data_IF_348916391469
#
_entry.id   IF_348916391469
#
_cell.length_a   1.000
_cell.length_b   1.000
_cell.length_c   1.000
_cell.angle_alpha   90.00
_cell.angle_beta   90.00
_cell.angle_gamma   90.00
#
_symmetry.space_group_name_H-M   'P 1'
#
loop_
_entity.id
_entity.type
_entity.pdbx_description
1 polymer ?
#
# COMPACT_ATOMS: atom_id res chain seq x y z
N UNK A 1 -8.22 11.92 -6.42
CA UNK A 1 -7.89 11.07 -6.79
C UNK A 1 -8.25 9.67 -5.70
N UNK A 2 -7.85 8.46 -6.50
CA UNK A 2 -8.36 7.30 -5.30
C UNK A 2 -6.93 6.57 -4.68
N UNK A 3 -7.65 6.84 -3.19
CA UNK A 3 -6.71 6.11 -2.23
C UNK A 3 -7.11 4.27 -2.01
N UNK A 4 -6.25 3.33 -1.88
CA UNK A 4 -6.54 2.18 -1.39
C UNK A 4 -5.92 1.91 0.05
N UNK A 5 -5.99 1.86 0.92
CA UNK A 5 -5.67 1.62 2.05
C UNK A 5 -5.68 -0.01 2.68
N UNK A 6 -4.97 -0.88 2.81
CA UNK A 6 -4.85 -2.25 3.47
C UNK A 6 -4.01 -2.71 4.49
N UNK A 7 -4.56 -3.31 5.66
CA UNK A 7 -4.37 -3.43 6.77
C UNK A 7 -4.81 -5.22 6.83
N UNK A 8 -2.87 -5.78 7.28
CA UNK A 8 -2.74 -6.88 6.86
C UNK A 8 -2.26 -7.74 8.23
N UNK A 9 -3.21 -8.59 9.07
CA UNK A 9 -2.13 -9.24 9.92
C UNK A 9 -1.47 -10.10 9.42
N UNK A 10 -0.04 -10.25 9.75
CA UNK A 10 0.90 -10.83 9.69
C UNK A 10 1.27 -11.73 10.49
N UNK A 11 1.83 -13.06 10.84
CA UNK A 11 2.52 -13.53 11.88
C UNK A 11 4.18 -12.80 11.72
N UNK A 12 4.21 -12.32 13.02
CA UNK A 12 5.81 -12.18 13.36
C UNK A 12 7.12 -12.77 12.53
N UNK A 13 6.97 -13.69 12.93
CA UNK A 13 8.18 -15.02 12.11
C UNK A 13 8.18 -14.67 10.20
N UNK A 14 6.87 -14.21 10.05
CA UNK A 14 6.54 -13.89 8.61
C UNK A 14 7.03 -12.97 8.31
N UNK A 15 7.61 -11.89 8.76
CA UNK A 15 7.24 -10.03 8.71
C UNK A 15 8.59 -10.06 7.70
N UNK A 16 9.36 -10.86 7.53
CA UNK A 16 10.65 -10.46 6.46
C UNK A 16 10.40 -10.94 4.85
N UNK A 17 9.68 -12.26 5.28
CA UNK A 17 9.42 -12.81 3.96
C UNK A 17 7.84 -12.07 3.25
N UNK A 18 6.83 -11.61 4.14
CA UNK A 18 6.23 -10.73 3.82
C UNK A 18 6.45 -9.74 3.24
N UNK A 19 7.36 -8.83 3.74
CA UNK A 19 8.11 -7.46 3.22
C UNK A 19 8.58 -7.88 1.74
N UNK A 20 10.01 -8.97 1.37
CA UNK A 20 9.94 -9.52 -0.01
C UNK A 20 8.88 -9.64 -0.23
N UNK A 21 7.66 -10.10 -0.28
CA UNK A 21 6.49 -10.69 -1.15
C UNK A 21 5.90 -9.17 -1.56
N UNK A 22 6.44 -7.73 -0.54
CA UNK A 22 5.60 -6.62 -1.20
C UNK A 22 6.49 -6.07 -2.09
N UNK A 23 7.94 -6.71 -2.70
CA UNK A 23 8.63 -6.56 -3.78
C UNK A 23 7.74 -7.32 -5.37
N UNK A 24 6.94 -8.28 -5.03
CA UNK A 24 6.91 -8.56 -6.20
C UNK A 24 5.80 -7.83 -7.17
N UNK A 25 5.27 -6.38 -6.56
CA UNK A 25 4.40 -5.63 -7.28
C UNK A 25 4.78 -4.68 -7.68
N UNK A 26 6.42 -4.71 -7.88
CA UNK A 26 7.24 -3.59 -8.47
C UNK A 26 6.39 -3.44 -9.93
N UNK A 27 5.64 -4.69 -10.97
CA UNK A 27 5.09 -4.16 -11.81
C UNK A 27 4.05 -3.34 -11.80
N UNK A 28 3.38 -2.83 -10.75
CA UNK A 28 2.66 -2.02 -10.80
C UNK A 28 3.16 -0.23 -11.25
N UNK A 29 4.30 -0.39 -11.60
CA UNK A 29 4.64 1.03 -11.89
C UNK A 29 4.41 1.37 -13.30
N UNK A 30 3.58 -0.27 -14.14
CA UNK A 30 3.46 0.38 -15.31
C UNK A 30 2.32 0.05 -15.34
N UNK A 31 1.34 0.01 -14.74
CA UNK A 31 -0.12 0.01 -14.62
C UNK A 31 -0.57 1.43 -14.99
N UNK A 32 -1.44 1.33 -15.92
CA UNK A 32 -2.47 2.52 -16.25
C UNK A 32 -3.02 3.26 -14.85
N UNK A 33 -2.48 4.72 -14.61
CA UNK A 33 -3.33 5.42 -13.94
C UNK A 33 -3.12 4.74 -12.15
N UNK A 34 -2.24 3.70 -12.12
CA UNK A 34 -0.94 3.71 -10.71
C UNK A 34 -0.69 4.67 -10.81
N UNK A 35 -0.17 5.90 -9.19
CA UNK A 35 0.41 7.02 -8.88
C UNK A 35 1.68 5.65 -8.23
N UNK A 36 1.35 5.60 -7.02
CA UNK A 36 2.02 4.63 -5.80
C UNK A 36 2.08 3.83 -4.92
N UNK A 37 2.63 2.91 -4.82
CA UNK A 37 1.94 2.16 -3.44
C UNK A 37 3.24 2.26 -2.57
N UNK A 38 3.14 2.52 -1.28
CA UNK A 38 4.44 2.04 -0.18
C UNK A 38 3.23 1.68 0.86
N UNK A 39 4.08 1.63 2.04
CA UNK A 39 3.79 0.52 3.21
C UNK A 39 4.53 0.73 4.62
N UNK A 40 4.29 -0.18 5.31
CA UNK A 40 5.18 -0.64 6.58
C UNK A 40 4.51 -1.29 7.59
N UNK A 41 4.58 -1.38 8.73
CA UNK A 41 4.48 -1.82 10.47
C UNK A 41 3.82 -1.10 11.00
N UNK A 42 3.16 -1.32 11.28
CA UNK A 42 2.32 -1.04 13.14
C UNK A 42 3.56 -1.42 13.88
N UNK A 43 4.07 -0.33 14.77
CA UNK A 43 5.02 -0.78 16.03
C UNK A 43 4.21 -1.08 17.24
N UNK A 44 4.93 -2.99 17.50
CA UNK A 44 4.29 -3.63 18.19
C UNK A 44 4.89 -3.39 19.63
N UNK A 45 3.38 -3.68 20.64
CA UNK A 45 3.39 -4.33 21.84
C UNK A 45 3.16 -5.55 21.77
N UNK A 46 3.19 -6.45 20.40
CA UNK A 46 2.54 -7.68 19.86
C UNK A 46 2.94 -8.32 18.29
N UNK A 47 1.60 -8.70 18.38
CA UNK A 47 1.87 -9.04 16.31
C UNK A 47 1.50 -7.61 15.64
N UNK A 48 2.30 -7.68 14.71
CA UNK A 48 2.52 -6.57 14.08
C UNK A 48 1.33 -6.65 12.73
N UNK A 49 0.79 -5.27 12.53
CA UNK A 49 0.01 -5.44 11.08
C UNK A 49 0.68 -4.85 10.00
N UNK A 50 0.74 -5.49 8.68
CA UNK A 50 1.51 -4.51 7.98
C UNK A 50 0.20 -3.30 7.69
N UNK A 51 0.70 -2.41 7.04
CA UNK A 51 -0.06 -1.10 6.70
C UNK A 51 0.16 -0.98 5.15
N UNK A 52 -0.51 -1.05 4.16
CA UNK A 52 -0.12 -0.93 2.30
C UNK A 52 -1.54 0.37 2.10
N UNK A 53 -0.74 1.53 1.10
CA UNK A 53 -1.36 2.39 0.69
C UNK A 53 -0.87 2.44 -0.80
N UNK A 54 -2.36 2.01 -1.80
CA UNK A 54 -2.12 2.46 -2.87
C UNK A 54 -2.59 3.64 -3.87
N UNK A 55 -2.30 4.30 -4.09
CA UNK A 55 -2.94 5.49 -5.26
C UNK A 55 -2.63 5.21 -6.62
N UNK A 56 -3.82 6.02 -6.56
CA UNK A 56 -4.31 6.02 -8.00
C UNK A 56 -5.66 7.30 -8.88
N UNK A 57 -4.76 7.60 -10.27
CA UNK A 57 -4.99 9.03 -10.64
C UNK A 57 -6.83 8.74 -10.80
N UNK A 58 -7.67 7.59 -10.51
CA UNK A 58 -8.87 7.52 -10.87
C UNK A 58 -9.67 6.49 -10.13
N UNK A 59 -10.87 6.27 -9.66
CA UNK A 59 -11.64 5.05 -9.20
C UNK A 59 -11.87 4.17 -10.53
N UNK A 60 -11.47 4.48 -11.86
CA UNK A 60 -12.14 4.12 -13.18
C UNK A 60 -10.37 3.41 -13.28
N UNK A 61 -9.40 3.43 -13.25
CA UNK A 61 -8.00 3.06 -13.28
C UNK A 61 -7.67 2.12 -12.13
N UNK A 62 -8.22 2.30 -11.30
CA UNK A 62 -7.90 0.98 -10.27
C UNK A 62 -9.36 -0.06 -10.27
N UNK A 63 -10.65 0.24 -10.91
CA UNK A 63 -11.64 -0.75 -11.24
C UNK A 63 -11.00 -1.94 -12.38
N UNK A 64 -10.55 -0.67 -12.96
CA UNK A 64 -9.61 -1.31 -14.79
C UNK A 64 -8.35 -2.62 -14.29
N UNK A 65 -7.56 -2.12 -13.16
CA UNK A 65 -6.62 -2.83 -12.57
C UNK A 65 -7.29 -3.82 -11.71
N UNK A 66 -8.39 -4.09 -10.95
CA UNK A 66 -8.70 -5.09 -10.22
C UNK A 66 -9.38 -6.21 -11.36
N UNK A 67 -9.91 -5.56 -11.95
CA UNK A 67 -10.70 -6.56 -13.16
C UNK A 67 -9.87 -7.24 -14.24
N UNK A 68 -8.47 -6.77 -14.92
CA UNK A 68 -7.94 -6.99 -15.28
C UNK A 68 -6.24 -8.12 -15.60
N UNK A 69 -5.66 -6.92 -14.50
CA UNK A 69 -4.36 -7.23 -13.68
C UNK A 69 -3.82 -7.87 -12.48
N UNK A 70 -5.42 -7.36 -11.38
CA UNK A 70 -4.85 -7.61 -9.89
C UNK A 70 -4.76 -9.28 -9.49
N UNK A 71 -5.18 -9.90 -10.65
CA UNK A 71 -5.08 -11.98 -10.07
C UNK A 71 -3.57 -11.86 -10.65
N UNK A 72 -2.67 -11.32 -11.66
CA UNK A 72 -1.70 -11.95 -12.05
C UNK A 72 -0.77 -11.99 -11.26
N UNK A 73 -0.99 -10.64 -10.72
CA UNK A 73 0.02 -9.77 -9.91
C UNK A 73 -0.30 -10.38 -8.88
N UNK A 74 -0.68 -10.55 -7.90
CA UNK A 74 -1.15 -11.49 -6.55
C UNK A 74 -0.41 -12.94 -6.77
N UNK A 75 -0.75 -13.62 -7.73
CA UNK A 75 -0.06 -14.30 -8.07
C UNK A 75 1.43 -14.34 -8.15
N UNK A 76 1.99 -13.24 -8.63
CA UNK A 76 3.59 -13.13 -8.47
C UNK A 76 4.24 -12.88 -7.18
N UNK A 77 3.47 -12.62 -6.35
CA UNK A 77 4.17 -11.54 -5.32
C UNK A 77 4.10 -12.59 -4.03
N UNK A 78 3.21 -13.58 -4.12
CA UNK A 78 3.24 -14.61 -3.43
C UNK A 78 2.83 -14.72 -1.98
N UNK A 79 1.59 -13.08 -1.58
CA UNK A 79 1.62 -12.59 -0.17
C UNK A 79 0.61 -13.24 0.88
N UNK A 80 0.07 -14.10 -0.21
CA UNK A 80 -1.19 -14.68 0.48
C UNK A 80 -0.47 -15.70 1.47
N UNK A 81 0.14 -16.36 1.21
CA UNK A 81 0.73 -17.08 2.30
C UNK A 81 1.14 -17.23 3.71
N UNK A 82 1.34 -15.75 3.32
CA UNK A 82 1.87 -15.17 5.17
C UNK A 82 0.91 -14.70 6.10
N UNK A 83 -0.77 -14.08 5.22
CA UNK A 83 -1.24 -13.47 5.53
C UNK A 83 -2.89 -14.05 6.78
N UNK A 84 -2.48 -13.82 7.63
CA UNK A 84 -3.74 -14.15 9.02
C UNK A 84 -5.21 -13.61 8.95
N UNK A 85 -5.02 -12.03 8.45
CA UNK A 85 -6.42 -11.49 8.43
C UNK A 85 -5.86 -10.43 7.54
N UNK A 86 -7.06 -9.60 6.83
CA UNK A 86 -6.86 -8.78 6.00
C UNK A 86 -8.24 -7.78 5.97
N UNK A 87 -7.71 -6.56 5.64
CA UNK A 87 -8.90 -5.64 5.56
C UNK A 87 -8.63 -4.22 4.26
N UNK A 88 -9.66 -3.93 3.59
CA UNK A 88 -9.27 -3.08 2.70
C UNK A 88 -10.46 -1.95 2.91
N UNK A 89 -10.23 -0.63 2.47
CA UNK A 89 -10.97 0.34 2.57
C UNK A 89 -10.00 1.12 1.23
N UNK A 90 -10.90 2.04 0.72
CA UNK A 90 -10.92 2.92 -1.21
C UNK A 90 -11.62 4.14 0.09
N UNK A 91 -11.26 5.41 -0.21
CA UNK A 91 -11.51 6.75 -0.35
C UNK A 91 -10.46 7.78 -1.15
N UNK A 92 -11.43 8.64 -1.39
CA UNK A 92 -11.16 9.71 -2.59
C UNK A 92 -10.31 10.61 -1.46
N UNK A 93 -9.19 11.13 -2.37
CA UNK A 93 -8.79 11.99 -1.55
C UNK A 93 -8.30 13.32 -2.73
N UNK A 94 -7.46 14.73 -2.38
CA UNK A 94 -7.47 15.66 -3.36
C UNK A 94 -6.13 15.21 -4.15
N UNK A 95 -6.11 15.58 -5.22
CA UNK A 95 -5.12 15.72 -5.87
C UNK A 95 -3.52 16.47 -5.39
N UNK A 96 -4.02 17.54 -4.61
CA UNK A 96 -2.62 18.15 -4.30
C UNK A 96 -2.36 17.48 -3.41
N UNK A 97 -3.50 16.91 -2.44
CA UNK A 97 -2.42 16.21 -1.23
C UNK A 97 -1.18 15.28 -1.66
N UNK A 98 -2.03 14.17 -2.68
CA UNK A 98 -1.31 13.62 -3.28
C UNK A 98 -0.19 13.74 -3.75
N UNK A 99 -0.22 14.90 -4.86
CA UNK A 99 0.89 15.22 -5.89
C UNK A 99 2.03 16.12 -4.51
N UNK A 100 1.54 17.03 -3.64
CA UNK A 100 2.34 17.81 -2.93
C UNK A 100 3.66 17.20 -1.86
N UNK A 101 2.68 15.67 -1.75
CA UNK A 101 4.06 15.34 -1.01
C UNK A 101 4.71 14.16 -1.35
N UNK A 102 5.74 14.35 -2.12
CA UNK A 102 7.00 13.29 -2.27
C UNK A 102 7.14 12.86 -1.28
N UNK A 103 7.38 12.90 0.14
CA UNK A 103 7.67 11.81 0.91
C UNK A 103 6.62 10.25 1.38
N UNK A 104 6.62 9.44 1.82
CA UNK A 104 5.63 8.52 1.82
C UNK A 104 5.29 8.77 3.81
N UNK A 105 5.79 9.21 4.26
CA UNK A 105 6.07 9.99 5.86
C UNK A 105 4.89 11.06 5.71
N UNK A 106 4.99 12.04 4.93
CA UNK A 106 3.57 13.07 4.85
C UNK A 106 2.90 12.31 4.24
N UNK A 107 2.40 11.90 3.50
CA UNK A 107 1.25 10.97 3.26
C UNK A 107 0.55 10.28 4.05
N UNK A 108 1.32 9.69 4.66
CA UNK A 108 1.10 8.50 5.92
C UNK A 108 0.54 9.38 6.74
N UNK A 109 1.09 10.82 7.55
CA UNK A 109 0.50 12.31 8.05
C UNK A 109 -0.60 12.31 7.59
N UNK A 110 -1.30 12.78 6.49
CA UNK A 110 -2.08 12.84 5.98
C UNK A 110 -3.32 11.77 6.64
N UNK A 111 -3.06 10.73 5.82
CA UNK A 111 -3.82 9.62 5.69
C UNK A 111 -4.42 9.04 6.97
N UNK A 112 -3.57 9.09 7.99
CA UNK A 112 -3.47 8.40 8.98
C UNK A 112 -4.46 9.51 9.86
N UNK A 113 -4.48 10.77 9.65
CA UNK A 113 -5.54 11.44 10.74
C UNK A 113 -6.77 11.11 9.79
N UNK A 114 -7.38 10.34 8.51
CA UNK A 114 -8.51 10.43 8.36
C UNK A 114 -8.69 9.36 8.79
N UNK A 115 -8.12 8.21 8.35
CA UNK A 115 -8.07 6.31 9.19
C UNK A 115 -7.96 6.27 10.84
N UNK A 116 -8.02 7.44 11.27
CA UNK A 116 -7.85 7.12 12.86
C UNK A 116 -6.55 6.69 13.24
N UNK A 117 -5.02 6.67 12.15
CA UNK A 117 -3.85 6.02 12.50
C UNK A 117 -3.00 6.58 13.47
N UNK A 118 -2.85 6.86 14.68
CA UNK A 118 -1.80 7.65 15.07
C UNK A 118 -0.65 8.03 14.76
N UNK A 119 -0.12 9.16 14.91
CA UNK A 119 1.53 9.38 14.26
C UNK A 119 2.22 8.40 15.42
N UNK A 120 3.11 8.15 14.21
CA UNK A 120 4.47 7.30 14.39
C UNK A 120 3.87 6.21 15.22
N UNK A 121 2.87 5.21 14.62
CA UNK A 121 2.43 4.24 14.95
C UNK A 121 2.67 3.17 13.68
N UNK A 122 2.84 3.44 12.33
CA UNK A 122 3.09 3.29 11.20
C UNK A 122 4.95 3.41 10.75
N UNK A 123 5.56 2.22 11.14
CA UNK A 123 6.86 2.75 10.82
C UNK A 123 7.32 1.93 9.36
N UNK A 124 7.45 3.38 8.74
CA UNK A 124 8.02 2.71 6.99
C UNK A 124 8.54 1.95 6.60
N UNK A 125 8.56 1.59 5.61
CA UNK A 125 9.24 0.48 4.93
C UNK A 125 9.85 0.91 3.55
N UNK A 126 11.41 1.33 3.45
CA UNK A 126 11.50 2.01 2.08
C UNK A 126 11.40 0.79 0.80
N UNK A 127 11.73 -0.42 1.28
CA UNK A 127 11.61 -1.26 0.08
C UNK A 127 10.63 -1.79 -0.31
N UNK A 128 9.38 -1.21 -0.08
CA UNK A 128 8.05 -1.27 -0.19
C UNK A 128 6.92 -0.55 -1.33
N UNK A 129 8.68 -0.05 -1.75
CA UNK A 129 7.59 1.71 -2.24
C UNK A 129 7.61 1.33 -4.17
N UNK A 130 6.70 1.60 -4.21
CA UNK A 130 6.67 1.43 -6.37
C UNK A 130 6.11 2.30 -6.51
N UNK A 131 7.03 3.42 -7.26
CA UNK A 131 6.39 4.56 -7.89
C UNK A 131 6.08 4.41 -9.30
N UNK A 132 4.86 4.77 -10.13
CA UNK A 132 4.97 5.09 -11.63
C UNK A 132 6.45 5.13 -12.36
N UNK A 133 6.50 4.30 -12.91
CA UNK A 133 7.94 5.28 -14.25
C UNK A 133 6.89 6.19 -14.34
N UNK A 134 7.76 7.58 -14.50
CA UNK A 134 8.03 8.79 -15.26
C UNK A 134 8.22 8.26 -16.39
N UNK A 135 7.29 8.86 -17.60
CA UNK A 135 7.46 8.66 -18.95
C UNK A 135 8.45 9.98 -19.22
#
# INVERSE_FOLDING_TARGET
MLVKYIRCGVDSASREEFSLAQMGWEPLKHVPGFIRQFGGWTRPEGDADAVIFGLWESRASYDYFMSNLHDSLIGASSQMRYLQSFSAALFEEDEDIVHRHAASSELLDSFGARLDIPAGEVELVGEWEVRAAIS
#
